data_IF_539458488418
#
_entry.id   IF_539458488418
#
_cell.length_a   1.000
_cell.length_b   1.000
_cell.length_c   1.000
_cell.angle_alpha   90.00
_cell.angle_beta   90.00
_cell.angle_gamma   90.00
#
_symmetry.space_group_name_H-M   'P 1'
#
loop_
_entity.id
_entity.type
_entity.pdbx_description
1 polymer ?
#
# COMPACT_ATOMS: atom_id res chain seq x y z
N UNK A 1 7.29 -29.51 0.57
CA UNK A 1 8.79 -28.91 0.77
C UNK A 1 8.73 -28.43 2.24
N UNK A 2 7.82 -27.27 2.36
CA UNK A 2 8.11 -26.94 3.77
C UNK A 2 7.72 -27.72 4.83
N UNK A 3 6.77 -28.43 4.81
CA UNK A 3 6.45 -30.05 5.78
C UNK A 3 7.69 -30.73 6.21
N UNK A 4 8.35 -30.72 5.33
CA UNK A 4 9.90 -31.24 5.17
C UNK A 4 10.76 -30.72 6.28
N UNK A 5 10.44 -29.61 6.43
CA UNK A 5 11.61 -28.53 6.99
C UNK A 5 11.28 -28.93 8.65
N UNK A 6 10.34 -29.48 9.21
CA UNK A 6 9.58 -29.34 10.47
C UNK A 6 8.93 -30.22 10.76
N UNK A 7 9.32 -30.27 12.49
CA UNK A 7 8.44 -32.02 12.84
C UNK A 7 7.62 -32.45 12.44
N UNK A 8 6.77 -33.66 12.52
CA UNK A 8 5.84 -34.01 12.73
C UNK A 8 4.94 -33.63 13.65
N UNK A 9 5.19 -33.32 14.27
CA UNK A 9 4.17 -32.37 15.40
C UNK A 9 3.49 -31.16 14.82
N UNK A 10 4.28 -30.28 13.53
CA UNK A 10 3.86 -29.07 13.56
C UNK A 10 2.99 -29.06 12.45
N UNK A 11 1.53 -28.35 12.69
CA UNK A 11 0.70 -28.67 11.51
C UNK A 11 0.77 -27.29 11.10
N UNK A 12 0.95 -27.64 9.49
CA UNK A 12 0.71 -26.57 8.64
C UNK A 12 -0.28 -26.91 7.39
N UNK A 13 -1.09 -26.04 7.36
CA UNK A 13 -2.33 -25.55 6.43
C UNK A 13 -1.92 -24.57 5.82
N UNK A 14 -2.23 -24.57 4.48
CA UNK A 14 -2.06 -23.27 3.33
C UNK A 14 -3.44 -23.06 2.99
N UNK A 15 -3.55 -21.58 2.76
CA UNK A 15 -4.90 -21.23 1.91
C UNK A 15 -4.71 -20.22 0.94
N UNK A 16 -5.53 -20.33 -0.12
CA UNK A 16 -5.35 -19.59 -1.17
C UNK A 16 -7.21 -19.18 -2.07
N UNK A 17 -7.13 -18.00 -2.66
CA UNK A 17 -8.03 -17.38 -3.37
C UNK A 17 -8.90 -18.18 -4.10
N UNK A 18 -8.52 -20.05 -5.03
CA UNK A 18 -9.66 -20.62 -5.54
C UNK A 18 -9.96 -21.53 -4.70
N UNK A 19 -9.92 -21.58 -3.11
CA UNK A 19 -10.65 -22.16 -2.26
C UNK A 19 -11.80 -21.48 -2.06
N UNK A 20 -13.03 -23.12 -1.68
CA UNK A 20 -14.29 -22.93 -1.52
C UNK A 20 -14.42 -21.79 -0.21
N UNK A 21 -15.55 -20.70 0.15
CA UNK A 21 -15.17 -20.07 0.86
C UNK A 21 -15.66 -21.19 2.63
N UNK A 22 -16.35 -22.09 2.56
CA UNK A 22 -16.51 -23.11 3.53
C UNK A 22 -15.50 -23.49 4.21
N UNK A 23 -14.43 -24.13 2.93
CA UNK A 23 -12.65 -24.70 3.61
C UNK A 23 -11.90 -22.92 3.90
N UNK A 24 -11.97 -22.04 3.89
CA UNK A 24 -11.36 -20.94 4.30
C UNK A 24 -12.01 -20.67 5.65
N UNK A 25 -12.69 -20.71 5.76
CA UNK A 25 -13.47 -20.88 7.05
C UNK A 25 -13.32 -21.87 7.79
N UNK A 26 -13.18 -22.67 7.55
CA UNK A 26 -12.85 -23.80 8.53
C UNK A 26 -11.44 -23.88 9.15
N UNK A 27 -10.44 -23.58 8.12
CA UNK A 27 -9.14 -23.50 7.90
C UNK A 27 -8.75 -22.29 8.94
N UNK A 28 -9.73 -21.08 9.23
CA UNK A 28 -9.27 -19.86 9.48
C UNK A 28 -9.51 -20.36 11.20
N UNK A 29 -10.84 -21.20 11.71
CA UNK A 29 -11.34 -21.21 12.76
C UNK A 29 -10.69 -21.83 13.22
N UNK A 30 -9.79 -22.95 13.11
CA UNK A 30 -8.85 -23.96 13.38
C UNK A 30 -7.71 -23.15 13.62
N UNK A 31 -7.31 -22.32 12.49
CA UNK A 31 -6.24 -21.51 13.24
C UNK A 31 -6.51 -20.76 14.36
N UNK A 32 -7.66 -19.71 14.31
CA UNK A 32 -7.68 -19.40 15.91
C UNK A 32 -7.83 -19.90 17.14
N UNK A 33 -8.15 -21.04 16.86
CA UNK A 33 -8.30 -22.15 17.79
C UNK A 33 -7.09 -22.74 18.17
N UNK A 34 -5.77 -22.54 17.48
CA UNK A 34 -4.32 -23.06 17.55
C UNK A 34 -4.05 -24.13 17.52
N UNK A 35 -5.32 -24.97 16.65
CA UNK A 35 -4.72 -25.86 15.68
C UNK A 35 -3.61 -26.17 15.02
N UNK A 36 -3.37 -24.93 14.30
CA UNK A 36 -2.96 -24.98 13.17
C UNK A 36 -1.47 -23.84 13.11
N UNK A 37 0.23 -24.44 13.29
CA UNK A 37 0.84 -23.75 14.07
C UNK A 37 1.47 -22.86 12.82
N UNK A 38 1.08 -23.44 11.68
CA UNK A 38 1.82 -22.47 10.43
C UNK A 38 1.01 -22.19 9.14
N UNK A 39 0.19 -21.30 8.76
CA UNK A 39 -0.56 -20.91 7.84
C UNK A 39 0.13 -20.46 6.99
N UNK A 40 0.28 -21.03 5.73
CA UNK A 40 0.85 -20.72 4.31
C UNK A 40 0.05 -20.15 3.45
N UNK A 41 -0.20 -18.63 3.59
CA UNK A 41 -1.41 -18.07 2.41
C UNK A 41 -0.90 -17.42 1.50
N UNK A 42 -2.00 -17.35 0.62
CA UNK A 42 -1.39 -16.24 -0.91
C UNK A 42 -2.51 -14.77 -0.06
N UNK A 43 -1.89 -13.51 -0.84
CA UNK A 43 -2.62 -12.45 -0.44
C UNK A 43 -3.88 -12.06 0.02
N UNK A 44 -4.78 -13.46 -0.40
CA UNK A 44 -6.32 -13.58 -0.03
C UNK A 44 -6.69 -13.38 2.06
N UNK A 45 -5.40 -13.79 2.27
CA UNK A 45 -5.93 -13.03 3.99
C UNK A 45 -5.73 -10.92 4.17
N UNK A 46 -5.55 -10.34 2.94
CA UNK A 46 -5.83 -8.95 2.56
C UNK A 46 -7.16 -8.18 3.80
N UNK A 47 -8.23 -9.06 3.71
CA UNK A 47 -9.66 -8.16 3.84
C UNK A 47 -10.06 -9.33 4.83
N UNK A 48 -10.39 -8.73 6.30
CA UNK A 48 -11.13 -8.94 7.43
C UNK A 48 -10.88 -10.03 8.08
N UNK A 49 -10.09 -10.95 8.23
CA UNK A 49 -9.39 -12.05 8.85
C UNK A 49 -8.32 -11.57 9.95
N UNK A 50 -9.20 -11.44 11.24
CA UNK A 50 -8.72 -10.98 12.78
C UNK A 50 -8.10 -12.15 12.71
N UNK A 51 -6.18 -12.45 12.82
CA UNK A 51 -5.44 -13.02 13.56
C UNK A 51 -4.63 -12.89 14.47
N UNK A 52 -5.76 -12.98 15.43
CA UNK A 52 -4.92 -12.32 16.93
C UNK A 52 -4.22 -13.61 17.48
N UNK A 53 -3.36 -14.72 16.67
CA UNK A 53 -3.17 -15.64 17.74
C UNK A 53 -1.72 -15.85 16.94
N UNK A 54 -1.61 -14.63 15.66
CA UNK A 54 -0.69 -14.34 14.97
C UNK A 54 0.85 -13.97 15.54
N UNK A 55 1.86 -14.42 16.34
CA UNK A 55 2.87 -13.75 16.63
C UNK A 55 4.30 -13.46 15.45
N UNK A 56 4.14 -14.33 14.76
CA UNK A 56 5.43 -14.24 13.49
C UNK A 56 4.79 -14.50 12.31
N UNK A 57 5.39 -13.44 11.62
CA UNK A 57 4.90 -13.31 10.07
C UNK A 57 5.88 -12.94 8.94
N UNK A 58 5.95 -14.16 8.19
CA UNK A 58 7.21 -13.98 7.14
C UNK A 58 6.37 -13.64 5.42
N UNK A 59 6.95 -12.32 5.00
CA UNK A 59 6.45 -11.99 3.79
C UNK A 59 7.18 -11.72 2.98
N UNK A 60 6.77 -13.19 1.86
CA UNK A 60 8.07 -13.17 0.25
C UNK A 60 7.73 -12.41 -0.41
N UNK A 61 8.91 -12.09 -1.05
CA UNK A 61 8.74 -11.26 -2.40
C UNK A 61 7.93 -9.84 -1.85
N UNK A 62 8.56 -9.63 -0.87
CA UNK A 62 7.73 -7.99 0.19
C UNK A 62 8.11 -7.11 -0.61
N UNK A 63 9.30 -6.83 -2.05
CA UNK A 63 9.35 -5.74 -2.66
C UNK A 63 8.10 -5.65 -3.98
N UNK A 64 7.44 -6.46 -3.87
CA UNK A 64 6.46 -6.97 -4.62
C UNK A 64 5.19 -6.10 -4.31
N UNK A 65 4.84 -6.15 -2.92
CA UNK A 65 4.04 -5.09 -2.41
C UNK A 65 3.69 -3.77 -2.36
N UNK A 66 2.85 -3.34 -2.38
CA UNK A 66 2.77 -1.47 -1.68
C UNK A 66 2.77 -1.58 0.02
N UNK A 67 3.78 -0.23 0.03
CA UNK A 67 3.48 -0.01 1.42
C UNK A 67 2.32 -0.09 2.09
N UNK A 68 1.57 0.32 1.96
CA UNK A 68 0.16 0.03 2.89
C UNK A 68 -0.38 -1.15 2.95
N UNK A 69 -0.34 -2.00 1.53
CA UNK A 69 -0.34 -3.37 2.08
C UNK A 69 0.49 -4.31 3.19
N UNK A 70 2.01 -3.85 2.75
CA UNK A 70 2.73 -3.98 3.79
C UNK A 70 2.28 -3.63 5.70
N UNK A 71 1.97 -2.53 5.46
CA UNK A 71 1.76 -1.92 6.81
C UNK A 71 0.78 -2.38 7.07
N UNK A 72 -0.47 -2.93 6.46
CA UNK A 72 -1.68 -3.02 7.03
C UNK A 72 -1.82 -5.14 7.17
N UNK A 73 -0.55 -5.82 6.45
CA UNK A 73 -0.34 -7.12 7.18
C UNK A 73 0.43 -7.17 8.13
N UNK A 74 1.81 -6.13 8.47
CA UNK A 74 2.10 -6.11 9.62
C UNK A 74 1.48 -5.83 10.92
N UNK A 75 0.04 -4.88 10.89
CA UNK A 75 -0.67 -4.79 11.51
C UNK A 75 -2.03 -5.93 11.97
N UNK A 76 -1.63 -7.05 11.45
CA UNK A 76 -2.46 -8.46 11.83
C UNK A 76 -1.49 -9.15 12.89
N UNK A 77 -0.30 -8.78 13.01
CA UNK A 77 0.59 -9.80 13.93
C UNK A 77 0.63 -8.96 15.40
N UNK A 78 0.43 -9.73 16.06
CA UNK A 78 0.58 -9.81 17.94
C UNK A 78 -0.75 -8.58 18.43
N UNK A 79 -1.68 -8.76 17.92
CA UNK A 79 -2.47 -8.12 18.70
C UNK A 79 -3.18 -7.97 19.78
N UNK A 80 -2.30 -8.99 20.44
CA UNK A 80 -2.36 -9.27 21.94
C UNK A 80 -1.30 -9.06 22.24
N UNK A 81 -0.76 -8.68 24.12
CA UNK A 81 0.17 -8.03 24.49
C UNK A 81 1.33 -8.85 24.63
N UNK A 82 1.38 -10.08 23.17
CA UNK A 82 2.28 -10.71 22.75
C UNK A 82 3.52 -9.63 21.91
N UNK A 83 4.50 -9.60 21.79
CA UNK A 83 5.77 -9.06 21.12
C UNK A 83 5.46 -9.77 19.66
N UNK A 84 5.38 -9.16 18.89
CA UNK A 84 5.26 -9.76 17.56
C UNK A 84 6.30 -9.44 16.66
N UNK A 85 6.59 -10.25 15.36
CA UNK A 85 7.47 -10.48 14.74
C UNK A 85 7.02 -10.44 12.67
N UNK A 86 7.22 -9.08 12.03
CA UNK A 86 7.23 -9.38 10.99
C UNK A 86 8.33 -9.02 9.71
N UNK A 87 8.62 -10.39 9.05
CA UNK A 87 9.86 -10.35 8.41
C UNK A 87 9.66 -10.48 7.09
N UNK A 88 9.96 -9.26 6.13
CA UNK A 88 9.85 -8.86 5.04
C UNK A 88 11.57 -9.36 3.93
N UNK A 89 10.76 -10.42 3.21
CA UNK A 89 11.81 -11.09 2.33
C UNK A 89 12.02 -10.78 1.00
N UNK A 90 12.75 -10.17 0.48
CA UNK A 90 12.83 -9.82 -0.92
C UNK A 90 14.29 -10.47 -1.54
N UNK A 91 13.96 -10.69 -2.85
CA UNK A 91 15.45 -11.24 -3.81
C UNK A 91 15.64 -10.29 -4.82
N UNK A 92 14.82 -9.12 -4.53
CA UNK A 92 14.84 -7.90 -5.54
C UNK A 92 16.35 -7.24 -5.63
N UNK A 93 17.39 -6.83 -6.34
CA UNK A 93 18.43 -6.12 -5.84
C UNK A 93 18.30 -4.79 -6.64
N UNK A 94 17.13 -4.52 -6.89
CA UNK A 94 16.45 -2.68 -7.33
C UNK A 94 16.69 -2.08 -6.01
N UNK A 95 17.67 -1.30 -6.12
CA UNK A 95 17.91 -0.12 -5.12
C UNK A 95 16.56 0.50 -4.19
N UNK A 96 15.62 0.70 -5.39
CA UNK A 96 14.21 1.63 -5.12
C UNK A 96 13.50 0.74 -4.07
N UNK A 97 13.55 -0.52 -4.72
CA UNK A 97 12.79 -1.80 -3.55
C UNK A 97 12.85 -1.92 -2.16
N UNK A 98 14.65 -2.05 -2.50
CA UNK A 98 15.44 -2.24 -1.38
C UNK A 98 15.23 -1.21 -0.11
N UNK A 99 15.39 -0.04 -0.43
CA UNK A 99 14.90 1.34 0.50
C UNK A 99 13.86 1.85 0.97
N UNK A 100 12.65 1.51 -0.14
CA UNK A 100 11.24 1.13 0.39
C UNK A 100 11.25 0.55 1.71
N UNK A 101 11.88 -0.82 1.38
CA UNK A 101 11.31 -2.04 2.57
C UNK A 101 11.97 -1.90 3.18
N UNK A 102 13.24 -1.43 3.99
CA UNK A 102 14.12 -0.56 4.61
C UNK A 102 12.91 0.79 5.27
N UNK A 103 12.72 1.76 4.50
CA UNK A 103 11.88 2.71 5.22
C UNK A 103 10.67 2.18 6.17
N UNK A 104 9.89 0.82 5.48
CA UNK A 104 8.94 0.05 6.35
C UNK A 104 9.23 -0.16 7.95
N UNK A 105 10.40 -0.36 8.22
CA UNK A 105 11.07 -0.36 9.29
C UNK A 105 11.12 0.44 10.16
N UNK A 106 11.28 1.66 9.26
CA UNK A 106 11.30 2.79 10.74
C UNK A 106 9.95 3.49 10.74
N UNK A 107 8.95 3.30 9.35
CA UNK A 107 7.77 4.00 9.39
C UNK A 107 6.77 2.61 10.71
N UNK A 108 6.10 4.07 11.77
CA UNK A 108 5.57 3.26 12.69
C UNK A 108 3.86 3.05 12.50
N UNK A 109 3.51 4.42 12.22
CA UNK A 109 1.76 4.19 12.17
C UNK A 109 1.56 4.31 10.18
N UNK A 110 0.16 3.88 9.88
CA UNK A 110 -0.24 4.33 8.58
C UNK A 110 -0.36 5.57 8.18
N UNK A 111 -0.37 6.54 9.02
CA UNK A 111 -0.32 7.88 8.48
C UNK A 111 1.12 8.40 7.95
N UNK A 112 2.43 8.17 8.82
CA UNK A 112 3.71 8.17 8.20
C UNK A 112 3.86 7.18 6.62
N UNK A 113 3.18 5.98 6.52
CA UNK A 113 3.24 5.30 5.66
C UNK A 113 3.00 5.73 4.46
N UNK A 114 1.34 6.21 4.62
CA UNK A 114 0.44 6.67 3.41
C UNK A 114 1.33 7.74 2.72
N UNK A 115 1.94 9.15 3.74
CA UNK A 115 2.72 10.03 3.19
C UNK A 115 4.10 9.60 3.02
N UNK A 116 4.66 8.67 3.23
CA UNK A 116 6.07 8.09 2.56
C UNK A 116 5.90 7.31 1.26
N UNK A 117 4.54 6.80 1.11
CA UNK A 117 4.28 6.52 -0.29
C UNK A 117 3.12 7.12 -1.20
N UNK A 118 2.55 8.16 -0.58
CA UNK A 118 2.59 9.74 -1.75
C UNK A 118 3.70 10.11 -2.26
N UNK A 119 4.74 10.11 -1.11
CA UNK A 119 6.02 11.28 -1.70
C UNK A 119 6.90 10.17 -2.73
N UNK A 120 7.03 9.28 -2.69
CA UNK A 120 7.49 7.53 -3.47
C UNK A 120 6.49 8.13 -4.88
N UNK A 121 5.33 7.50 -4.53
CA UNK A 121 4.42 7.36 -5.73
C UNK A 121 4.14 9.19 -6.84
N UNK A 122 4.12 10.27 -5.81
CA UNK A 122 3.84 11.35 -6.08
C UNK A 122 2.70 11.39 -6.05
N UNK A 123 1.54 12.62 -5.98
CA UNK A 123 0.59 12.54 -5.77
C UNK A 123 -0.19 12.08 -6.49
N UNK A 124 -0.03 11.52 -7.54
CA UNK A 124 -1.19 10.90 -8.36
C UNK A 124 -1.38 11.98 -9.66
N UNK A 125 -1.95 12.36 -10.49
CA UNK A 125 -2.47 13.41 -11.85
C UNK A 125 -3.94 13.35 -10.83
N UNK A 126 -3.46 14.40 -10.63
CA UNK A 126 -4.90 15.20 -10.11
C UNK A 126 -5.90 15.37 -11.24
N UNK A 127 -5.59 15.42 -12.23
CA UNK A 127 -6.62 15.60 -13.54
C UNK A 127 -7.05 14.11 -14.02
N UNK A 128 -6.43 12.63 -13.52
CA UNK A 128 -6.58 11.46 -13.73
C UNK A 128 -6.38 11.35 -15.39
N UNK A 129 -5.26 11.74 -15.97
CA UNK A 129 -4.48 11.96 -16.87
C UNK A 129 -3.17 11.05 -17.27
N UNK A 130 -2.82 10.76 -16.46
CA UNK A 130 -1.02 10.06 -16.22
C UNK A 130 -1.47 8.85 -14.80
N UNK A 131 -1.12 7.90 -14.70
CA UNK A 131 -1.57 6.82 -14.12
C UNK A 131 0.03 6.17 -13.49
N UNK A 132 1.33 7.20 -14.04
CA UNK A 132 2.87 6.93 -13.33
C UNK A 132 3.47 8.40 -13.35
N UNK A 133 4.10 8.73 -12.28
CA UNK A 133 5.03 10.03 -12.36
C UNK A 133 4.17 11.01 -11.35
N UNK A 134 5.16 11.58 -10.54
CA UNK A 134 4.98 13.19 -10.43
C UNK A 134 4.31 13.93 -11.37
N UNK A 135 3.34 14.98 -11.06
CA UNK A 135 3.12 15.84 -12.70
C UNK A 135 4.10 16.85 -12.51
N UNK A 136 4.74 17.01 -13.31
CA UNK A 136 5.52 17.90 -13.74
C UNK A 136 5.43 19.43 -13.22
N UNK A 137 5.06 19.72 -12.26
CA UNK A 137 4.54 21.44 -11.65
C UNK A 137 5.88 22.42 -12.49
N UNK A 138 5.54 22.77 -13.41
CA UNK A 138 6.27 23.97 -14.37
C UNK A 138 6.92 24.75 -13.27
N UNK A 139 6.46 25.28 -11.98
CA UNK A 139 6.53 26.25 -11.18
C UNK A 139 6.36 25.41 -9.92
N UNK A 140 7.08 25.37 -8.64
CA UNK A 140 6.90 24.77 -7.32
C UNK A 140 7.18 22.97 -7.30
N UNK A 141 7.43 22.84 -5.79
CA UNK A 141 7.71 22.06 -5.27
C UNK A 141 6.06 21.49 -4.30
N UNK A 142 5.75 20.14 -4.45
CA UNK A 142 4.54 19.64 -3.53
C UNK A 142 4.86 19.51 -2.01
N UNK A 143 6.24 19.44 -1.76
CA UNK A 143 6.76 19.22 -0.11
C UNK A 143 7.11 20.51 0.26
N UNK A 144 7.56 21.62 -0.51
CA UNK A 144 7.98 23.09 -0.01
C UNK A 144 6.75 23.81 -0.14
N UNK A 145 6.15 23.80 -1.08
CA UNK A 145 5.26 25.36 -1.21
C UNK A 145 3.70 24.22 -0.80
N UNK A 146 3.35 23.61 0.16
CA UNK A 146 2.13 23.25 0.30
C UNK A 146 1.34 24.18 0.60
N UNK A 147 2.00 25.79 1.36
CA UNK A 147 1.02 26.58 1.76
C UNK A 147 0.23 27.39 0.39
N UNK A 148 1.28 27.21 -0.69
CA UNK A 148 0.74 27.82 -1.82
C UNK A 148 0.08 26.89 -2.67
N UNK A 149 0.27 25.62 -2.62
CA UNK A 149 -0.85 24.46 -3.03
C UNK A 149 -2.62 24.82 -2.65
N UNK A 150 -2.54 25.28 -1.38
CA UNK A 150 -3.70 25.72 -0.56
C UNK A 150 -4.72 26.92 -1.38
N UNK A 151 -3.82 27.70 -0.90
CA UNK A 151 -3.58 28.79 -1.65
C UNK A 151 -4.19 28.77 -3.21
N UNK A 152 -3.74 27.73 -3.72
CA UNK A 152 -3.95 27.71 -5.56
C UNK A 152 -5.31 27.22 -5.55
N UNK A 153 -5.25 26.38 -4.65
CA UNK A 153 -6.74 25.32 -4.87
C UNK A 153 -7.98 26.74 -4.31
N UNK A 154 -7.95 27.13 -3.20
CA UNK A 154 -8.64 28.19 -2.72
C UNK A 154 -9.50 29.33 -3.67
N UNK A 155 -8.32 29.56 -4.61
CA UNK A 155 -8.55 30.93 -5.67
C UNK A 155 -8.97 30.30 -6.96
N UNK A 156 -8.77 28.85 -7.55
CA UNK A 156 -9.17 27.95 -8.90
C UNK A 156 -11.39 27.93 -8.37
N UNK A 157 -10.99 27.76 -6.80
CA UNK A 157 -13.03 27.61 -6.15
C UNK A 157 -13.56 28.47 -6.88
N UNK A 158 -12.87 29.65 -5.92
CA UNK A 158 -13.79 31.26 -6.29
C UNK A 158 -13.87 31.36 -7.56
N UNK A 159 -12.40 31.69 -8.32
CA UNK A 159 -12.66 31.41 -10.45
C UNK A 159 -13.60 30.70 -10.68
N UNK A 160 -13.59 29.29 -10.31
CA UNK A 160 -15.15 28.47 -10.93
C UNK A 160 -16.21 29.20 -10.16
N UNK A 161 -16.37 29.95 -9.45
CA UNK A 161 -17.75 30.17 -8.76
C UNK A 161 -18.18 31.47 -9.59
N UNK A 162 -17.07 32.39 -9.87
CA UNK A 162 -17.21 33.57 -10.42
C UNK A 162 -17.18 33.61 -11.91
N UNK A 163 -18.09 32.85 -12.74
CA UNK A 163 -17.87 32.94 -13.65
C UNK A 163 -16.33 33.07 -14.63
N UNK A 164 -16.23 31.81 -14.99
CA UNK A 164 -14.99 31.40 -15.69
C UNK A 164 -14.32 32.49 -17.04
N UNK A 165 -13.29 32.79 -16.69
CA UNK A 165 -12.95 33.98 -17.82
C UNK A 165 -12.75 32.96 -19.36
N UNK A 166 -13.28 33.29 -20.57
CA UNK A 166 -13.30 32.43 -21.94
C UNK A 166 -12.14 32.63 -22.16
N UNK A 167 -11.15 32.94 -21.94
CA UNK A 167 -9.40 33.25 -22.46
C UNK A 167 -8.99 32.07 -21.62
N UNK A 168 -8.65 31.77 -20.01
CA UNK A 168 -8.83 31.01 -19.21
C UNK A 168 -9.15 29.48 -19.57
N UNK A 169 -10.22 29.47 -19.88
CA UNK A 169 -11.00 28.52 -20.14
C UNK A 169 -10.51 27.80 -21.62
N UNK A 170 -10.21 28.48 -22.28
CA UNK A 170 -9.26 28.11 -23.55
C UNK A 170 -8.54 27.71 -23.42
N UNK A 171 -7.42 28.82 -22.50
CA UNK A 171 -5.35 28.21 -21.84
C UNK A 171 -5.61 26.67 -21.18
N UNK A 172 -6.89 26.43 -20.26
CA UNK A 172 -7.06 25.11 -19.72
C UNK A 172 -7.25 24.47 -20.77
N UNK A 173 -8.11 24.27 -21.54
CA UNK A 173 -8.41 23.52 -22.56
C UNK A 173 -6.99 22.83 -23.60
N UNK A 174 -6.44 23.85 -23.82
CA UNK A 174 -5.30 23.72 -24.49
C UNK A 174 -4.21 22.90 -23.67
N UNK A 175 -4.10 23.08 -22.47
CA UNK A 175 -3.06 22.91 -21.75
C UNK A 175 -3.03 21.15 -21.58
N UNK A 176 -4.34 21.17 -21.65
CA UNK A 176 -5.05 19.26 -21.26
C UNK A 176 -4.96 18.47 -22.88
N UNK A 177 -5.49 19.49 -23.73
CA UNK A 177 -4.94 18.77 -24.89
C UNK A 177 -3.48 18.15 -25.16
N UNK A 178 -2.44 19.35 -24.80
CA UNK A 178 -0.59 19.40 -24.89
C UNK A 178 -0.35 17.99 -23.82
N UNK A 179 -1.13 18.10 -23.13
CA UNK A 179 -0.80 16.82 -22.02
C UNK A 179 -1.45 15.07 -22.21
N UNK A 180 -2.17 15.57 -23.09
CA UNK A 180 -2.83 13.98 -23.91
C UNK A 180 -1.96 13.39 -24.97
N UNK A 181 -0.90 14.55 -25.24
CA UNK A 181 -0.16 13.68 -26.72
C UNK A 181 1.70 13.58 -26.08
N UNK A 182 1.43 12.81 -25.15
CA UNK A 182 2.51 12.73 -24.28
C UNK A 182 2.16 11.37 -24.02
N UNK A 183 1.79 10.25 -24.84
CA UNK A 183 1.17 8.70 -24.51
C UNK A 183 1.74 8.39 -25.53
#
# INVERSE_FOLDING_TARGET
ELKSQFPPSVTIEYLHGKMKPAQKEDIMARYAEGEIDILVSTTVIEVGIDVANASVMVIYDAHRFGLSTLHQLRGRVARDKKQGYCFLLSASSDPQAIERLKKMEELKDGFEVSNYDLHMRGPGDILGIRQSGMPCLVLGDFEKDQAMMETCIHDAKEIIQDQVDVDLLLYISRAIESAQYFD
#
